data_IF_847176109354
#
_entry.id   IF_847176109354
#
_cell.length_a   1.000
_cell.length_b   1.000
_cell.length_c   1.000
_cell.angle_alpha   90.00
_cell.angle_beta   90.00
_cell.angle_gamma   90.00
#
_symmetry.space_group_name_H-M   'P 1'
#
loop_
_entity.id
_entity.type
_entity.pdbx_description
1 polymer ?
#
# COMPACT_ATOMS: atom_id res chain seq x y z
N UNK A 1 -3.95 17.46 3.35
CA UNK A 1 -3.69 16.07 3.34
C UNK A 1 -3.89 15.54 4.56
N UNK A 2 -4.36 14.38 4.80
CA UNK A 2 -4.62 13.84 6.01
C UNK A 2 -3.41 13.72 7.20
N UNK A 3 -2.50 14.64 7.12
CA UNK A 3 -1.10 14.62 7.66
C UNK A 3 -1.57 15.88 8.44
N UNK A 4 -1.64 17.10 7.91
CA UNK A 4 -2.19 18.18 8.94
C UNK A 4 -3.57 18.33 9.46
N UNK A 5 -4.17 17.86 9.56
CA UNK A 5 -5.72 18.10 10.07
C UNK A 5 -5.91 19.42 9.69
N UNK A 6 -5.64 19.92 9.05
CA UNK A 6 -6.60 21.15 8.40
C UNK A 6 -7.82 21.52 7.78
N UNK A 7 -8.28 20.54 7.16
CA UNK A 7 -9.51 20.17 7.39
C UNK A 7 -10.09 18.88 7.35
N UNK A 8 -11.13 18.91 8.17
CA UNK A 8 -11.40 18.49 9.38
C UNK A 8 -11.92 16.54 8.75
N UNK A 9 -12.83 17.06 7.27
CA UNK A 9 -13.59 15.64 6.80
C UNK A 9 -12.53 15.41 5.17
N UNK A 10 -11.33 15.69 5.59
CA UNK A 10 -10.47 15.40 4.50
C UNK A 10 -9.95 13.82 4.55
N UNK A 11 -10.90 12.79 3.99
CA UNK A 11 -10.84 11.49 4.16
C UNK A 11 -10.91 10.38 3.13
N UNK A 12 -11.26 11.25 2.50
CA UNK A 12 -10.47 10.39 0.74
C UNK A 12 -10.27 11.90 -0.40
N UNK A 13 -9.37 11.13 -1.56
CA UNK A 13 -9.51 11.93 -2.61
C UNK A 13 -10.40 12.66 -3.53
N UNK A 14 -11.48 12.18 -3.60
CA UNK A 14 -12.96 12.46 -4.16
C UNK A 14 -13.01 12.06 -5.21
N UNK A 15 -11.96 11.44 -5.75
CA UNK A 15 -12.04 10.48 -7.18
C UNK A 15 -11.47 9.57 -7.23
N UNK A 16 -12.52 8.44 -7.14
CA UNK A 16 -12.07 6.95 -7.18
C UNK A 16 -12.41 5.96 -8.46
N UNK A 17 -11.09 5.50 -9.42
CA UNK A 17 -11.62 5.23 -10.95
C UNK A 17 -12.83 4.12 -10.56
N UNK A 18 -13.40 3.61 -9.28
CA UNK A 18 -14.05 2.62 -8.91
C UNK A 18 -14.37 2.16 -8.13
N UNK A 19 -16.05 1.73 -7.62
CA UNK A 19 -16.65 2.32 -6.41
C UNK A 19 -16.36 1.62 -5.55
N UNK A 20 -15.51 1.90 -4.22
CA UNK A 20 -14.62 1.04 -3.24
C UNK A 20 -15.98 0.27 -2.96
N UNK A 21 -15.80 -1.01 -2.06
CA UNK A 21 -16.49 -1.57 -0.94
C UNK A 21 -16.33 -0.80 0.46
N UNK A 22 -16.22 0.18 0.64
CA UNK A 22 -15.54 0.90 1.64
C UNK A 22 -16.50 0.19 3.25
N UNK A 23 -17.80 0.06 2.97
CA UNK A 23 -18.21 -0.31 4.43
C UNK A 23 -18.01 -1.61 4.44
N UNK A 24 -17.53 -2.81 3.80
CA UNK A 24 -17.24 -4.05 3.65
C UNK A 24 -16.05 -4.49 3.86
N UNK A 25 -15.07 -3.45 4.04
CA UNK A 25 -13.46 -3.28 4.05
C UNK A 25 -13.56 -3.33 5.26
N UNK A 26 -13.87 -1.98 5.69
CA UNK A 26 -13.94 -1.33 7.27
C UNK A 26 -14.14 -2.03 8.25
N UNK A 27 -15.55 -2.87 8.03
CA UNK A 27 -16.25 -3.53 8.92
C UNK A 27 -15.37 -4.73 9.44
N UNK A 28 -14.92 -5.31 8.28
CA UNK A 28 -14.17 -6.80 8.01
C UNK A 28 -12.81 -6.24 9.01
N UNK A 29 -12.00 -5.23 8.89
CA UNK A 29 -11.18 -4.74 9.46
C UNK A 29 -11.41 -4.48 11.27
N UNK A 30 -12.30 -4.25 11.05
CA UNK A 30 -12.77 -3.90 12.88
C UNK A 30 -12.68 -4.75 13.60
N UNK A 31 -12.98 -6.19 13.14
CA UNK A 31 -12.92 -7.34 13.76
C UNK A 31 -11.63 -8.13 13.78
N UNK A 32 -10.31 -7.66 13.78
CA UNK A 32 -9.54 -8.22 13.35
C UNK A 32 -8.33 -7.47 14.41
N UNK A 33 -7.10 -8.62 14.41
CA UNK A 33 -6.34 -8.10 15.89
C UNK A 33 -5.36 -6.83 15.36
N UNK A 34 -4.83 -6.26 16.14
CA UNK A 34 -4.22 -4.78 15.84
C UNK A 34 -2.42 -5.36 14.86
N UNK A 35 -2.79 -4.46 14.02
CA UNK A 35 -0.99 -4.93 13.29
C UNK A 35 -1.25 -6.41 12.63
N UNK A 36 -2.51 -7.35 12.49
CA UNK A 36 -2.04 -8.54 12.11
C UNK A 36 -2.75 -8.52 10.53
N UNK A 37 -3.38 -7.21 9.70
CA UNK A 37 -3.86 -7.95 8.34
C UNK A 37 -2.69 -7.30 7.33
N UNK A 38 -2.71 -8.31 6.50
CA UNK A 38 -2.06 -8.02 5.20
C UNK A 38 -3.01 -7.37 4.14
N UNK A 39 -2.54 -6.04 3.93
CA UNK A 39 -3.04 -5.37 2.39
C UNK A 39 -2.50 -5.73 0.96
N UNK A 40 -3.05 -5.96 -0.04
CA UNK A 40 -2.89 -6.45 -1.01
C UNK A 40 -3.29 -5.84 -2.31
N UNK A 41 -2.45 -4.91 -2.66
CA UNK A 41 -3.15 -4.53 -3.93
C UNK A 41 -2.05 -4.02 -5.53
N UNK A 42 -1.86 -4.20 -6.51
CA UNK A 42 -1.47 -4.12 -7.70
C UNK A 42 -1.72 -2.99 -8.45
N UNK A 43 -2.32 -1.76 -7.52
CA UNK A 43 -3.19 -0.44 -8.80
C UNK A 43 -4.13 -0.74 -9.47
N UNK A 44 -4.30 -0.21 -10.12
CA UNK A 44 -5.41 0.17 -11.38
C UNK A 44 -4.88 -0.52 -12.40
N UNK A 45 -3.69 -0.62 -13.01
CA UNK A 45 -3.63 -0.66 -14.45
C UNK A 45 -2.66 -2.04 -14.33
N UNK A 46 -2.10 -2.95 -13.27
CA UNK A 46 -1.30 -3.99 -13.29
C UNK A 46 -1.79 -4.96 -13.43
N UNK A 47 -1.47 -6.94 -13.79
CA UNK A 47 -2.48 -7.68 -14.16
C UNK A 47 -1.37 -8.76 -13.64
N UNK A 48 -1.93 -9.32 -13.05
CA UNK A 48 -0.88 -10.80 -12.50
C UNK A 48 -1.23 -11.93 -13.64
N UNK A 49 -0.19 -12.55 -13.91
CA UNK A 49 -0.31 -13.66 -14.59
C UNK A 49 -1.12 -15.42 -13.78
N UNK A 50 -1.82 -15.89 -14.41
CA UNK A 50 -2.22 -16.89 -13.88
C UNK A 50 -1.54 -17.36 -12.27
N UNK A 51 -0.55 -17.60 -12.89
CA UNK A 51 0.36 -18.44 -12.20
C UNK A 51 1.46 -17.42 -10.85
N UNK A 52 1.42 -16.24 -11.15
CA UNK A 52 1.17 -15.16 -9.80
C UNK A 52 0.53 -15.03 -9.01
N UNK A 53 -0.65 -15.56 -9.89
CA UNK A 53 -2.29 -15.18 -8.83
C UNK A 53 -2.28 -16.19 -7.76
N UNK A 54 -2.13 -17.54 -8.34
CA UNK A 54 -2.00 -18.86 -7.86
C UNK A 54 -0.51 -19.03 -6.75
N UNK A 55 0.57 -18.23 -6.78
CA UNK A 55 1.07 -18.53 -5.78
C UNK A 55 0.96 -17.53 -4.86
N UNK A 56 0.18 -16.34 -5.28
CA UNK A 56 -0.14 -15.02 -4.03
C UNK A 56 -1.19 -15.74 -3.67
N UNK A 57 -2.34 -16.34 -4.10
CA UNK A 57 -3.66 -16.85 -2.92
C UNK A 57 -3.11 -17.77 -1.98
N UNK A 58 -2.31 -19.04 -2.35
CA UNK A 58 -1.83 -19.94 -1.72
C UNK A 58 -0.24 -19.35 -0.59
N UNK A 59 0.16 -18.03 -1.26
CA UNK A 59 1.08 -17.86 -0.13
C UNK A 59 0.45 -17.11 0.90
N UNK A 60 -0.61 -16.22 0.26
CA UNK A 60 -1.97 -15.59 1.67
C UNK A 60 -2.44 -16.48 2.52
N UNK A 61 -3.30 -17.60 2.01
CA UNK A 61 -3.99 -18.92 2.51
C UNK A 61 -2.85 -19.73 3.61
N UNK A 62 -2.03 -20.16 2.91
CA UNK A 62 -1.24 -21.29 3.95
C UNK A 62 -0.35 -20.52 4.92
N UNK A 63 0.27 -19.10 5.29
CA UNK A 63 0.28 -18.38 5.63
C UNK A 63 -0.17 -17.99 6.97
N UNK A 64 -1.59 -18.41 7.07
CA UNK A 64 -2.15 -18.62 7.86
C UNK A 64 -2.42 -16.75 8.25
N UNK A 65 -2.47 -16.16 7.64
CA UNK A 65 -2.55 -14.20 7.21
C UNK A 65 -3.63 -14.06 7.52
N UNK A 66 -4.51 -12.57 7.94
CA UNK A 66 -5.64 -12.09 7.56
C UNK A 66 -4.87 -11.07 6.17
N UNK A 67 -5.86 -11.26 5.47
CA UNK A 67 -5.62 -10.37 4.38
C UNK A 67 -6.64 -9.65 3.71
N UNK A 68 -6.63 -8.32 2.98
CA UNK A 68 -7.58 -7.68 2.04
C UNK A 68 -6.61 -7.71 0.87
N UNK A 69 -7.62 -8.51 -0.45
CA UNK A 69 -6.77 -8.35 -1.56
C UNK A 69 -7.90 -7.96 -2.29
N UNK A 70 -7.15 -6.88 -3.23
CA UNK A 70 -7.94 -6.58 -4.12
C UNK A 70 -7.58 -6.82 -5.60
N UNK A 71 -8.31 -7.21 -6.10
CA UNK A 71 -8.67 -8.28 -7.14
C UNK A 71 -9.82 -7.81 -8.10
N UNK A 72 -9.62 -7.17 -9.17
CA UNK A 72 -11.25 -6.96 -10.56
C UNK A 72 -11.49 -7.70 -10.83
N UNK A 73 -13.12 -7.20 -11.44
CA UNK A 73 -13.73 -7.98 -11.48
C UNK A 73 -13.04 -9.24 -12.77
N UNK A 74 -12.43 -8.20 -13.73
CA UNK A 74 -11.79 -8.93 -14.77
C UNK A 74 -10.65 -10.00 -14.57
N UNK A 75 -10.27 -10.40 -13.28
CA UNK A 75 -9.00 -10.76 -12.96
C UNK A 75 -9.59 -12.33 -11.92
N UNK A 76 -10.63 -11.98 -11.25
CA UNK A 76 -11.19 -12.99 -10.50
C UNK A 76 -11.10 -14.52 -11.03
N UNK A 77 -11.24 -14.80 -12.41
CA UNK A 77 -11.12 -15.84 -13.13
C UNK A 77 -10.26 -16.74 -12.87
N UNK A 78 -8.57 -15.95 -12.51
CA UNK A 78 -7.40 -16.24 -12.27
C UNK A 78 -7.15 -17.03 -11.25
N UNK A 79 -8.21 -17.04 -10.48
CA UNK A 79 -7.91 -17.45 -9.11
C UNK A 79 -7.96 -18.84 -9.31
N UNK A 80 -7.49 -19.61 -8.38
CA UNK A 80 -7.77 -21.08 -8.24
C UNK A 80 -8.82 -21.48 -8.01
N UNK A 81 -9.37 -22.38 -8.35
CA UNK A 81 -10.60 -22.99 -8.27
C UNK A 81 -11.11 -23.53 -6.62
N UNK A 82 -10.39 -23.66 -6.04
CA UNK A 82 -10.75 -24.36 -4.96
C UNK A 82 -10.49 -23.13 -3.73
N UNK A 83 -9.77 -22.29 -4.07
CA UNK A 83 -9.69 -20.78 -3.27
C UNK A 83 -11.33 -20.20 -2.91
N UNK A 84 -11.52 -20.40 -1.55
CA UNK A 84 -13.23 -19.39 -1.45
C UNK A 84 -12.21 -17.84 -1.08
N UNK A 85 -12.64 -16.87 -2.10
CA UNK A 85 -12.75 -15.82 -2.64
C UNK A 85 -12.97 -15.16 -1.40
N UNK A 86 -13.56 -15.32 -0.32
CA UNK A 86 -13.64 -14.41 1.43
C UNK A 86 -13.90 -15.50 2.26
N UNK A 87 -13.41 -15.87 3.40
CA UNK A 87 -13.40 -16.46 4.50
C UNK A 87 -13.40 -15.47 5.64
N UNK A 88 -12.92 -16.04 6.63
CA UNK A 88 -12.66 -15.43 7.86
C UNK A 88 -11.47 -14.56 7.95
N UNK A 89 -10.93 -15.30 7.33
CA UNK A 89 -9.24 -14.52 7.37
C UNK A 89 -8.67 -13.89 6.23
N UNK A 90 -9.64 -14.08 4.94
CA UNK A 90 -9.29 -13.45 3.29
C UNK A 90 -10.85 -12.63 3.42
N UNK A 91 -10.12 -11.40 3.02
CA UNK A 91 -11.42 -10.52 2.05
C UNK A 91 -10.86 -10.23 1.17
N UNK A 92 -11.51 -10.86 -0.30
CA UNK A 92 -11.33 -10.19 -1.61
C UNK A 92 -12.64 -9.54 -2.14
N UNK A 93 -11.74 -8.24 -2.79
CA UNK A 93 -12.73 -7.48 -3.44
C UNK A 93 -12.49 -6.66 -4.44
N UNK A 94 -13.20 -6.40 -5.25
CA UNK A 94 -12.92 -5.44 -6.93
C UNK A 94 -12.16 -4.20 -6.21
N UNK A 95 -12.53 -3.22 -5.38
CA UNK A 95 -11.90 -1.78 -5.17
C UNK A 95 -11.76 -1.81 -3.91
N UNK A 96 -11.04 -1.15 -2.92
CA UNK A 96 -11.13 -0.72 -1.69
C UNK A 96 -10.83 1.09 -1.59
N UNK A 97 -11.31 1.77 -0.71
CA UNK A 97 -10.71 2.54 -0.13
C UNK A 97 -9.41 2.50 0.76
N UNK A 98 -8.57 2.33 -0.31
CA UNK A 98 -6.69 2.01 0.29
C UNK A 98 -6.39 2.95 1.44
N UNK A 99 -6.92 4.37 1.50
CA UNK A 99 -6.48 5.41 2.19
C UNK A 99 -6.93 4.83 3.80
N UNK A 100 -8.46 4.33 3.88
CA UNK A 100 -8.81 4.26 4.60
C UNK A 100 -8.28 2.92 5.53
N UNK A 101 -8.13 1.91 4.42
CA UNK A 101 -7.06 0.54 4.98
C UNK A 101 -6.09 0.87 5.56
N UNK A 102 -5.08 2.03 4.80
CA UNK A 102 -3.76 2.27 5.36
C UNK A 102 -3.65 2.86 6.74
N UNK A 103 -4.61 3.65 6.65
CA UNK A 103 -4.38 4.25 8.47
C UNK A 103 -5.39 3.05 9.39
N UNK A 104 -6.05 2.26 8.93
CA UNK A 104 -6.80 1.42 9.77
C UNK A 104 -5.79 0.79 11.27
N UNK A 105 -5.94 0.22 12.38
CA UNK A 105 -4.93 -0.16 13.11
C UNK A 105 -4.96 -1.90 13.07
N UNK A 106 -5.65 -2.47 12.23
CA UNK A 106 -5.58 -3.98 12.01
C UNK A 106 -4.49 -3.99 11.04
N UNK A 107 -4.07 -2.87 10.00
CA UNK A 107 -2.93 -3.31 9.28
C UNK A 107 -1.40 -3.48 9.67
N UNK A 108 -1.21 -4.37 9.65
CA UNK A 108 0.37 -4.39 9.31
C UNK A 108 1.17 -4.57 8.62
N UNK A 109 1.13 -4.44 7.33
CA UNK A 109 2.06 -4.28 5.78
C UNK A 109 1.04 -4.29 5.19
N UNK A 110 1.58 -3.83 3.90
CA UNK A 110 0.75 -3.52 2.92
C UNK A 110 2.11 -4.24 1.64
N UNK A 111 1.47 -5.39 0.46
CA UNK A 111 2.10 -5.97 -0.23
C UNK A 111 1.62 -5.12 -1.74
N UNK A 112 2.33 -4.69 -2.59
CA UNK A 112 2.00 -3.59 -3.37
C UNK A 112 3.45 -4.08 -4.51
N UNK A 113 2.97 -3.33 -5.20
CA UNK A 113 3.26 -3.25 -7.13
C UNK A 113 4.98 -2.47 -6.65
N UNK A 114 4.62 -1.23 -5.90
CA UNK A 114 5.43 -0.25 -5.49
C UNK A 114 5.22 1.01 -6.84
N UNK A 115 3.92 0.89 -7.39
CA UNK A 115 3.64 2.11 -8.02
C UNK A 115 3.70 3.94 -6.81
N UNK A 116 4.34 4.61 -7.70
CA UNK A 116 4.53 5.93 -6.48
C UNK A 116 3.71 6.38 -5.55
N UNK A 117 2.55 6.90 -6.06
CA UNK A 117 1.41 7.23 -5.50
C UNK A 117 0.96 5.98 -4.05
N UNK A 118 0.85 5.15 -4.77
CA UNK A 118 0.86 4.04 -3.37
C UNK A 118 2.05 4.01 -2.61
N UNK A 119 3.10 4.06 -2.99
CA UNK A 119 4.06 3.71 -2.11
C UNK A 119 4.58 5.42 -0.69
N UNK A 120 3.98 6.51 -1.88
CA UNK A 120 4.00 8.10 -1.01
C UNK A 120 2.86 7.64 0.52
N UNK A 121 1.69 7.07 0.07
CA UNK A 121 0.27 6.89 0.97
C UNK A 121 1.12 6.06 1.85
N UNK A 122 1.45 4.70 1.53
CA UNK A 122 1.99 4.04 3.01
C UNK A 122 3.09 4.72 3.44
N UNK A 123 4.23 5.42 2.76
CA UNK A 123 5.62 5.93 3.55
C UNK A 123 5.11 7.33 4.27
N UNK A 124 3.99 7.99 3.83
CA UNK A 124 3.34 9.04 4.63
C UNK A 124 2.40 8.19 6.05
N UNK A 125 1.56 6.96 5.88
CA UNK A 125 1.35 6.76 6.90
C UNK A 125 1.81 5.57 8.09
N UNK A 126 3.21 5.43 7.74
CA UNK A 126 4.23 4.56 8.65
C UNK A 126 3.59 3.41 8.40
N UNK A 127 3.42 2.49 7.18
CA UNK A 127 2.71 1.38 6.90
C UNK A 127 4.10 0.65 6.33
N UNK A 128 4.71 0.00 7.12
CA UNK A 128 5.49 -1.33 6.17
C UNK A 128 5.10 -1.62 4.76
N UNK A 129 6.22 -1.91 3.95
CA UNK A 129 5.86 -2.62 2.49
C UNK A 129 6.27 -3.98 2.27
N UNK A 130 5.82 -4.85 1.46
CA UNK A 130 6.25 -5.85 1.11
C UNK A 130 6.06 -5.22 -0.41
N UNK A 131 7.18 -5.17 -1.41
CA UNK A 131 7.41 -5.00 -2.56
C UNK A 131 7.42 -5.77 -3.44
N UNK A 132 6.58 -6.43 -4.46
CA UNK A 132 6.54 -6.76 -5.69
C UNK A 132 6.32 -6.32 -6.86
N UNK A 133 7.43 -5.56 -7.06
CA UNK A 133 7.53 -4.70 -8.62
C UNK A 133 7.44 -5.57 -9.93
N UNK A 134 6.22 -4.82 -10.56
CA UNK A 134 6.22 -5.29 -12.06
C UNK A 134 6.65 -4.53 -12.65
N UNK A 135 6.45 -3.49 -13.13
CA UNK A 135 7.34 -2.90 -14.56
C UNK A 135 7.78 -1.53 -14.41
N UNK A 136 8.12 -0.51 -15.08
CA UNK A 136 8.12 0.78 -14.92
C UNK A 136 9.64 1.20 -13.73
N UNK A 137 9.24 1.96 -13.45
CA UNK A 137 9.42 3.23 -11.94
C UNK A 137 9.59 1.77 -10.52
N UNK A 138 8.74 0.81 -10.67
CA UNK A 138 8.32 0.26 -9.60
C UNK A 138 9.45 -0.14 -9.20
N UNK A 139 10.39 -1.16 -9.76
CA UNK A 139 11.46 -1.55 -9.82
C UNK A 139 12.76 -0.78 -8.76
N UNK A 140 12.95 0.43 -9.18
CA UNK A 140 13.62 1.45 -8.81
C UNK A 140 12.70 2.05 -7.06
N UNK A 141 11.88 2.33 -7.42
CA UNK A 141 10.95 2.37 -6.06
C UNK A 141 10.63 1.35 -4.97
N UNK A 142 11.03 0.03 -5.43
CA UNK A 142 11.19 -1.54 -4.63
C UNK A 142 12.59 -1.04 -3.78
N UNK A 143 13.55 -0.56 -4.52
CA UNK A 143 14.64 -0.29 -4.14
C UNK A 143 15.07 0.74 -2.83
N UNK A 144 14.35 2.03 -3.65
CA UNK A 144 13.94 3.08 -2.34
C UNK A 144 13.65 2.62 -0.71
N UNK A 145 12.73 1.62 -1.07
CA UNK A 145 11.77 1.26 0.06
C UNK A 145 12.81 0.05 1.01
N UNK A 146 13.38 -0.95 -0.05
CA UNK A 146 13.80 -1.52 0.89
C UNK A 146 15.98 -1.09 1.30
N UNK A 147 16.54 -0.53 0.42
CA UNK A 147 17.78 0.11 0.51
C UNK A 147 17.56 1.40 1.27
N UNK A 148 17.17 2.28 1.43
CA UNK A 148 17.17 3.38 1.00
C UNK A 148 16.61 4.37 2.20
N UNK A 149 14.82 3.64 2.45
CA UNK A 149 14.07 3.91 3.31
C UNK A 149 13.98 2.91 4.34
N UNK A 150 14.25 1.72 4.09
CA UNK A 150 14.16 0.13 4.90
C UNK A 150 12.83 0.42 5.59
N UNK A 151 12.10 0.76 4.89
CA UNK A 151 10.58 0.92 5.51
C UNK A 151 9.70 -0.63 4.59
N UNK A 152 10.39 -1.68 4.25
CA UNK A 152 9.94 -2.42 3.51
C UNK A 152 11.12 -3.77 3.17
N UNK A 153 10.57 -4.65 2.78
CA UNK A 153 11.28 -6.00 2.24
C UNK A 153 11.03 -6.17 0.34
N UNK A 154 11.65 -7.05 -0.19
CA UNK A 154 11.48 -6.75 -1.70
C UNK A 154 11.09 -8.33 -1.70
N UNK A 155 10.04 -8.74 -2.36
CA UNK A 155 9.92 -9.87 -2.43
C UNK A 155 10.09 -10.61 -4.13
N UNK A 156 11.07 -11.61 -3.88
CA UNK A 156 12.35 -11.75 -4.88
C UNK A 156 11.70 -12.95 -5.54
N UNK A 157 11.87 -12.84 -6.96
CA UNK A 157 10.79 -14.06 -7.81
C UNK A 157 12.31 -14.87 -8.42
N UNK A 158 11.86 -16.01 -8.39
CA UNK A 158 12.55 -16.94 -9.05
C UNK A 158 13.15 -16.93 -10.61
N UNK A 159 13.66 -18.14 -11.28
CA UNK A 159 14.31 -17.71 -12.76
C UNK A 159 13.24 -17.84 -13.87
N UNK A 160 11.91 -17.54 -13.18
CA UNK A 160 10.75 -17.65 -13.98
C UNK A 160 9.84 -16.43 -13.95
N UNK A 161 10.96 -15.60 -12.68
CA UNK A 161 9.99 -13.95 -12.92
C UNK A 161 8.44 -14.29 -12.02
N UNK A 162 8.37 -15.26 -11.19
CA UNK A 162 7.69 -15.56 -10.45
C UNK A 162 7.57 -15.62 -8.78
N UNK A 163 7.25 -14.50 -8.06
CA UNK A 163 7.44 -15.15 -7.01
C UNK A 163 6.57 -15.91 -5.81
N UNK A 164 7.23 -16.97 -5.34
CA UNK A 164 6.61 -17.96 -5.16
C UNK A 164 6.25 -17.72 -3.64
N UNK A 165 5.01 -19.08 -3.31
CA UNK A 165 4.31 -18.58 -1.97
C UNK A 165 4.84 -18.94 -0.85
N UNK A 166 6.30 -19.52 -0.80
CA UNK A 166 7.39 -19.31 0.52
C UNK A 166 7.77 -18.29 0.15
N UNK A 167 8.02 -17.62 -0.62
CA UNK A 167 8.53 -16.03 -0.72
C UNK A 167 8.00 -15.04 -0.29
N UNK A 168 6.56 -14.64 -0.62
CA UNK A 168 5.58 -14.16 -0.24
C UNK A 168 5.38 -14.71 1.64
N UNK A 169 5.16 -15.61 1.85
CA UNK A 169 4.98 -16.13 3.60
C UNK A 169 6.25 -16.14 3.86
N UNK A 170 7.48 -16.03 4.02
CA UNK A 170 8.24 -15.41 4.60
C UNK A 170 8.49 -14.03 4.23
N UNK A 171 7.79 -13.21 3.42
CA UNK A 171 8.07 -11.75 3.26
C UNK A 171 7.26 -11.26 4.70
N UNK A 172 6.33 -11.81 4.54
CA UNK A 172 5.00 -11.75 5.46
C UNK A 172 5.55 -11.94 6.71
N UNK A 173 5.90 -13.07 7.60
CA UNK A 173 6.64 -13.15 8.77
C UNK A 173 7.85 -12.57 9.17
N UNK A 174 8.91 -11.93 8.09
CA UNK A 174 9.50 -11.13 7.91
C UNK A 174 9.08 -9.83 9.08
N UNK A 175 8.29 -9.15 8.08
CA UNK A 175 7.41 -7.42 8.75
C UNK A 175 6.85 -8.23 9.91
N UNK A 176 6.30 -8.86 9.95
CA UNK A 176 4.98 -9.29 11.04
C UNK A 176 5.28 -9.71 12.29
N UNK A 177 6.86 -10.81 12.69
CA UNK A 177 7.25 -11.84 13.36
C UNK A 177 8.58 -11.44 14.10
N UNK A 178 8.97 -10.74 13.22
CA UNK A 178 11.01 -10.77 13.69
C UNK A 178 10.90 -9.60 13.89
N UNK A 179 11.97 -9.35 14.98
CA UNK A 179 12.99 -8.29 15.30
C UNK A 179 13.32 -7.41 13.78
N UNK A 180 13.45 -7.90 12.78
CA UNK A 180 13.67 -6.98 11.01
C UNK A 180 12.53 -6.46 10.79
N UNK A 181 11.47 -6.91 11.26
CA UNK A 181 9.94 -6.34 11.74
C UNK A 181 9.81 -5.65 12.08
N UNK A 182 10.23 -5.34 13.06
CA UNK A 182 10.00 -4.19 13.80
C UNK A 182 11.23 -3.12 14.00
N UNK A 183 12.17 -3.53 13.43
CA UNK A 183 12.97 -2.22 12.70
C UNK A 183 12.24 -1.43 11.70
N UNK A 184 11.95 -2.45 10.98
CA UNK A 184 11.13 -1.79 9.22
C UNK A 184 9.90 -1.08 10.00
N UNK A 185 9.54 -1.30 11.45
CA UNK A 185 8.09 -0.46 11.75
C UNK A 185 8.70 0.91 11.92
N UNK A 186 10.33 0.90 13.25
CA UNK A 186 10.42 1.61 13.69
C UNK A 186 10.97 3.12 12.77
N UNK A 187 11.45 2.39 10.94
CA UNK A 187 11.77 3.20 10.27
C UNK A 187 10.18 3.73 9.28
N UNK A 188 9.52 2.94 9.22
CA UNK A 188 7.98 3.48 8.60
C UNK A 188 7.58 4.52 9.52
N UNK A 189 7.59 4.78 10.63
CA UNK A 189 7.30 5.81 11.63
C UNK A 189 8.11 7.23 11.31
N UNK A 190 9.22 6.73 11.66
CA UNK A 190 10.45 7.73 11.33
C UNK A 190 9.91 8.56 10.01
N UNK A 191 10.33 7.72 8.96
CA UNK A 191 9.63 8.49 7.34
C UNK A 191 8.25 9.10 7.74
N UNK A 192 6.82 8.38 8.28
CA UNK A 192 5.44 9.34 8.43
C UNK A 192 5.72 10.52 9.28
N UNK A 193 6.87 10.94 9.92
CA UNK A 193 6.78 11.86 10.85
C UNK A 193 7.99 12.94 10.08
N UNK A 194 8.82 12.47 9.41
CA UNK A 194 9.40 13.52 8.79
C UNK A 194 8.43 14.08 7.34
N UNK A 195 7.92 13.11 6.83
CA UNK A 195 6.78 13.32 5.79
C UNK A 195 5.77 14.31 6.16
N UNK A 196 5.26 14.14 7.35
CA UNK A 196 4.38 15.04 8.07
C UNK A 196 5.23 17.09 8.50
N UNK A 197 6.06 16.62 8.89
CA UNK A 197 6.92 17.69 9.46
C UNK A 197 7.04 18.83 8.36
N UNK A 198 7.37 17.87 7.08
CA UNK A 198 7.81 18.82 5.65
C UNK A 198 6.35 19.41 4.73
N UNK A 199 5.59 19.20 5.14
CA UNK A 199 4.22 19.31 4.76
C UNK A 199 3.32 20.03 5.44
N UNK A 200 3.08 19.89 6.58
CA UNK A 200 2.79 20.91 7.76
C UNK A 200 2.56 22.20 7.42
N UNK A 201 1.78 23.08 8.15
CA UNK A 201 2.07 24.64 7.99
C UNK A 201 3.87 25.01 7.82
N UNK A 202 4.27 25.66 7.45
CA UNK A 202 5.28 26.40 7.23
C UNK A 202 6.79 25.35 7.30
N UNK A 203 6.15 24.02 7.27
CA UNK A 203 7.53 23.14 6.42
C UNK A 203 7.88 23.35 4.87
N UNK A 204 8.92 22.84 4.67
CA UNK A 204 9.74 22.65 3.49
C UNK A 204 8.66 22.62 1.74
N UNK A 205 7.85 21.37 1.87
CA UNK A 205 6.63 21.36 1.20
C UNK A 205 6.11 22.42 0.52
N UNK A 206 5.49 22.78 2.18
CA UNK A 206 4.54 24.21 2.22
C UNK A 206 4.98 25.07 1.80
N UNK A 207 5.85 25.81 2.17
CA UNK A 207 6.92 27.15 1.20
C UNK A 207 6.69 26.64 -0.07
N UNK A 208 7.60 25.71 -0.29
CA UNK A 208 7.81 25.31 -1.90
C UNK A 208 6.41 25.56 -2.68
N UNK A 209 5.02 25.26 -2.27
CA UNK A 209 4.15 25.07 -3.23
C UNK A 209 3.66 26.52 -2.96
N UNK A 210 3.55 27.15 -1.88
CA UNK A 210 3.41 28.92 -1.89
C UNK A 210 3.72 29.38 -2.67
N UNK A 211 5.48 29.56 -2.39
CA UNK A 211 5.95 30.47 -3.60
C UNK A 211 5.83 29.58 -5.10
N UNK A 212 5.55 28.10 -5.52
CA UNK A 212 5.47 27.92 -6.63
C UNK A 212 3.80 28.33 -7.31
N UNK A 213 2.78 28.72 -6.33
CA UNK A 213 1.56 29.13 -6.33
C UNK A 213 1.76 30.67 -6.52
N UNK A 214 2.52 31.55 -5.64
CA UNK A 214 2.74 32.93 -5.73
C UNK A 214 3.51 33.67 -6.79
N UNK A 215 4.14 32.57 -7.67
CA UNK A 215 5.39 33.05 -9.00
C UNK A 215 4.41 32.62 -9.95
N UNK A 216 2.62 31.71 -10.27
CA UNK A 216 1.87 31.74 -11.08
C UNK A 216 1.05 32.70 -11.37
N UNK A 217 0.85 33.40 -10.05
CA UNK A 217 -0.11 34.37 -10.20
C UNK A 217 0.50 35.36 -10.70
N UNK A 218 1.44 36.22 -10.26
CA UNK A 218 2.65 36.64 -10.49
C UNK A 218 2.94 36.48 -12.02
N UNK A 219 2.88 35.28 -12.66
CA UNK A 219 3.19 35.56 -14.13
C UNK A 219 1.85 35.40 -15.37
N UNK A 220 0.18 35.54 -14.58
CA UNK A 220 -0.65 35.72 -14.63
C UNK A 220 -0.89 37.13 -14.77
N UNK A 221 -0.58 37.72 -14.10
CA UNK A 221 -1.04 39.58 -13.44
C UNK A 221 -0.11 39.78 -14.44
N UNK A 222 0.84 39.28 -14.95
CA UNK A 222 1.88 40.10 -15.50
C UNK A 222 1.69 40.04 -17.23
N UNK A 223 0.46 39.04 -17.63
CA UNK A 223 0.53 38.68 -19.12
C UNK A 223 -0.58 39.25 -19.43
N UNK A 224 -1.36 40.06 -18.37
CA UNK A 224 -2.93 40.99 -18.55
C UNK A 224 -2.32 42.46 -19.41
#
# INVERSE_FOLDING_TARGET
MYLDKRLQDDKDYGVNMYNPNSEACIKWLDDKPKGSVVYVSFGSMAELSEEQTEELAWGLRDGGNYFIWVIRDSEQGKLPKDFVGTSEKGLIVAWCPQLQVLIHEALGCFLTHCGWNSTLEALSLGVPLIAMPLWTDQITNAKLVRDVWKIGVKAVADEKEIVRRETITHCIKEILETEKGNEIKKNSIKWKNLAKNYVDEGGNSDKSTTEFVTELAHRCAASK
#
